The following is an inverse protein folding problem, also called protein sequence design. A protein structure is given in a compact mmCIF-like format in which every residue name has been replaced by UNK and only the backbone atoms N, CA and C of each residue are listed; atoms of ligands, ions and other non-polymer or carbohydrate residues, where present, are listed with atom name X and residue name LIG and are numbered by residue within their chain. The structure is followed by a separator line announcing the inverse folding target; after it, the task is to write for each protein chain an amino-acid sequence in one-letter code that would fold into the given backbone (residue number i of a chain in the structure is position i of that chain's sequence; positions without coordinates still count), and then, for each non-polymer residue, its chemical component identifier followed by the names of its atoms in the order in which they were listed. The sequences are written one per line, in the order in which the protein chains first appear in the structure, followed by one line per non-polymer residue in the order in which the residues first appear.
data_IF_458738814276
#
_entry.id   IF_458738814276
#
_cell.length_a   1.000
_cell.length_b   1.000
_cell.length_c   1.000
_cell.angle_alpha   90.00
_cell.angle_beta   90.00
_cell.angle_gamma   90.00
#
_symmetry.space_group_name_H-M   'P 1'
#
loop_
_entity.id
_entity.type
_entity.pdbx_description
1 polymer ?
#
# COMPACT_ATOMS: atom_id res chain seq x y z
N UNK A 1 41.50 -56.92 28.31
CA UNK A 1 41.16 -56.15 26.98
C UNK A 1 41.22 -55.00 28.10
N UNK A 2 42.50 -54.39 28.09
CA UNK A 2 42.88 -52.98 28.81
C UNK A 2 43.09 -51.68 28.03
N UNK A 3 43.73 -52.35 26.89
CA UNK A 3 43.93 -51.61 25.75
C UNK A 3 43.17 -50.53 25.43
N UNK A 4 41.89 -50.74 24.69
CA UNK A 4 40.90 -50.23 23.95
C UNK A 4 40.43 -48.77 24.97
N UNK A 5 40.86 -48.88 25.90
CA UNK A 5 39.68 -47.84 26.89
C UNK A 5 40.96 -46.20 27.13
N UNK A 6 41.82 -46.70 27.05
CA UNK A 6 43.44 -45.63 26.85
C UNK A 6 43.03 -44.57 25.54
N UNK A 7 42.83 -45.20 24.49
CA UNK A 7 42.61 -44.39 23.39
C UNK A 7 41.17 -43.41 23.08
N UNK A 8 40.05 -43.40 24.14
CA UNK A 8 38.94 -42.72 24.32
C UNK A 8 39.26 -41.22 25.10
N UNK A 9 41.01 -41.21 25.49
CA UNK A 9 41.01 -39.31 26.31
C UNK A 9 42.37 -39.21 25.51
N UNK A 10 42.68 -39.59 24.45
CA UNK A 10 43.75 -38.64 23.27
C UNK A 10 42.83 -37.90 22.71
N UNK A 11 41.44 -37.71 22.14
CA UNK A 11 41.21 -36.86 21.44
C UNK A 11 40.71 -35.19 22.22
N UNK A 12 41.66 -34.54 22.47
CA UNK A 12 41.10 -33.02 22.44
C UNK A 12 40.12 -32.96 21.52
N UNK A 13 38.83 -33.58 21.88
CA UNK A 13 37.27 -32.78 21.35
C UNK A 13 37.75 -31.13 21.49
N UNK A 14 38.08 -30.62 20.35
CA UNK A 14 38.18 -28.84 20.42
C UNK A 14 36.92 -28.68 19.95
N UNK A 15 35.84 -28.60 21.56
CA UNK A 15 35.13 -28.06 21.05
C UNK A 15 34.77 -26.58 20.96
N UNK A 16 33.67 -26.37 19.31
CA UNK A 16 33.55 -25.58 18.51
C UNK A 16 33.86 -24.46 19.60
N UNK A 17 34.04 -23.28 19.02
CA UNK A 17 34.18 -21.41 19.48
C UNK A 17 33.59 -20.82 18.25
N UNK A 18 32.86 -21.40 17.42
CA UNK A 18 32.01 -20.72 16.58
C UNK A 18 31.04 -19.72 17.27
N UNK A 19 31.55 -18.75 18.18
CA UNK A 19 30.17 -17.83 18.92
C UNK A 19 31.38 -17.08 19.65
N UNK A 20 31.82 -16.21 19.08
CA UNK A 20 32.19 -14.78 19.78
C UNK A 20 30.75 -14.00 19.55
N UNK A 21 30.30 -13.81 21.25
CA UNK A 21 29.05 -13.24 21.46
C UNK A 21 28.91 -11.93 20.56
N UNK A 22 28.00 -11.86 19.79
CA UNK A 22 27.98 -10.70 18.87
C UNK A 22 28.00 -9.00 19.91
N UNK A 23 28.16 -8.27 18.97
CA UNK A 23 28.75 -6.70 20.00
C UNK A 23 27.62 -6.46 20.14
N UNK A 24 26.90 -5.47 21.39
CA UNK A 24 26.06 -4.99 21.77
C UNK A 24 25.21 -4.07 21.17
N UNK A 25 24.18 -4.29 20.74
CA UNK A 25 23.03 -4.00 19.71
C UNK A 25 21.99 -3.58 20.21
N UNK A 26 21.22 -2.44 20.18
CA UNK A 26 20.26 -2.21 20.02
C UNK A 26 19.39 -2.00 19.16
N UNK A 27 17.99 -3.05 18.80
CA UNK A 27 17.25 -3.23 17.48
C UNK A 27 15.97 -2.35 17.89
N UNK A 28 15.82 -1.73 17.59
CA UNK A 28 14.38 -1.08 17.41
C UNK A 28 13.38 -1.40 16.23
N UNK A 29 11.93 -1.96 16.47
CA UNK A 29 11.13 -1.82 15.32
C UNK A 29 10.06 -0.73 15.54
N UNK A 30 9.99 0.35 14.77
CA UNK A 30 8.81 1.15 14.62
C UNK A 30 7.57 0.86 13.78
N UNK A 31 6.60 0.79 14.41
CA UNK A 31 5.18 0.44 13.13
C UNK A 31 4.61 2.19 13.22
N UNK A 32 4.56 2.58 12.54
CA UNK A 32 3.40 3.60 12.35
C UNK A 32 2.30 3.83 11.64
N UNK A 33 0.85 4.19 12.42
CA UNK A 33 -0.20 4.44 11.89
C UNK A 33 -0.65 5.54 11.71
N UNK A 34 -1.49 6.53 10.48
CA UNK A 34 -2.47 7.44 10.36
C UNK A 34 -3.50 7.18 10.15
N UNK A 35 -4.73 7.67 10.24
CA UNK A 35 -5.74 7.81 9.58
C UNK A 35 -6.66 9.21 9.87
N UNK A 36 -7.00 9.63 8.52
CA UNK A 36 -7.19 10.62 8.83
C UNK A 36 -8.81 10.49 7.77
N UNK A 37 -9.68 11.62 7.75
CA UNK A 37 -11.31 11.22 7.42
C UNK A 37 -10.86 12.18 6.01
N UNK A 38 -11.15 11.62 4.91
CA UNK A 38 -11.42 12.33 3.56
C UNK A 38 -12.53 13.48 4.20
N UNK A 39 -11.38 14.79 2.89
CA UNK A 39 -11.96 16.03 3.01
C UNK A 39 -12.34 16.48 1.29
N UNK A 40 -12.70 15.81 0.50
CA UNK A 40 -12.84 15.72 -0.49
C UNK A 40 -13.43 14.82 -1.16
N UNK A 41 -14.68 15.16 -1.60
CA UNK A 41 -15.17 14.42 -2.67
C UNK A 41 -15.16 14.89 -4.11
N UNK A 42 -15.16 13.74 -5.24
CA UNK A 42 -14.57 13.37 -6.25
C UNK A 42 -15.80 13.20 -7.43
N UNK A 43 -17.02 13.68 -8.05
CA UNK A 43 -17.99 13.13 -8.66
C UNK A 43 -17.80 13.60 -10.26
N UNK A 44 -18.17 12.44 -11.23
CA UNK A 44 -17.99 12.55 -12.56
C UNK A 44 -19.74 12.25 -12.95
N UNK A 45 -20.40 13.22 -13.82
CA UNK A 45 -21.49 13.26 -14.17
C UNK A 45 -21.24 13.42 -15.93
N UNK A 46 -22.45 12.54 -16.49
CA UNK A 46 -22.91 12.92 -18.05
C UNK A 46 -23.31 13.11 -18.34
N UNK A 47 -23.81 13.89 -19.35
CA UNK A 47 -24.99 14.15 -19.93
C UNK A 47 -25.03 14.21 -21.81
N UNK A 48 -25.90 13.45 -21.70
CA UNK A 48 -26.33 12.33 -23.45
C UNK A 48 -27.32 13.07 -24.03
N UNK A 49 -27.47 13.49 -25.29
CA UNK A 49 -28.63 13.84 -26.20
C UNK A 49 -28.63 13.47 -27.43
N UNK A 50 -29.41 13.08 -28.02
CA UNK A 50 -29.40 12.66 -29.22
C UNK A 50 -30.59 13.46 -30.30
N UNK A 51 -30.26 13.56 -31.49
CA UNK A 51 -31.37 14.22 -32.45
C UNK A 51 -30.75 13.73 -33.67
N UNK A 52 -31.29 14.37 -34.68
CA UNK A 52 -31.29 13.54 -35.82
C UNK A 52 -30.17 13.62 -37.21
N UNK A 53 -29.81 15.35 -35.86
CA UNK A 53 -28.54 15.47 -37.08
C UNK A 53 -26.99 15.67 -35.95
N UNK A 54 -25.97 15.67 -36.36
CA UNK A 54 -24.90 16.07 -34.99
C UNK A 54 -25.36 17.56 -34.38
N UNK A 55 -25.62 18.10 -35.26
CA UNK A 55 -25.53 19.60 -34.99
C UNK A 55 -26.65 19.92 -33.84
N UNK A 56 -28.00 19.56 -34.30
CA UNK A 56 -29.19 19.43 -33.07
C UNK A 56 -28.75 18.47 -32.52
N UNK A 57 -28.29 17.71 -32.28
CA UNK A 57 -27.40 16.88 -30.83
C UNK A 57 -26.66 17.50 -29.82
N UNK A 58 -25.80 18.14 -30.92
CA UNK A 58 -24.96 19.22 -29.95
C UNK A 58 -25.40 20.56 -29.63
N UNK A 59 -26.52 21.14 -30.09
CA UNK A 59 -27.48 22.27 -29.74
C UNK A 59 -27.64 21.45 -28.25
N UNK A 60 -28.63 20.65 -28.47
CA UNK A 60 -29.56 20.58 -27.05
C UNK A 60 -28.86 20.03 -26.20
N UNK A 61 -26.98 19.17 -26.24
CA UNK A 61 -26.58 18.87 -25.20
C UNK A 61 -26.30 19.74 -24.33
N UNK A 62 -25.56 21.27 -25.34
CA UNK A 62 -25.27 22.53 -24.67
C UNK A 62 -25.93 22.72 -23.40
N UNK A 63 -27.07 23.01 -24.00
CA UNK A 63 -28.47 23.45 -23.49
C UNK A 63 -28.62 22.60 -22.13
N UNK A 64 -28.59 21.35 -21.77
CA UNK A 64 -28.74 20.53 -20.80
C UNK A 64 -27.47 20.70 -20.20
N UNK A 65 -26.37 20.93 -20.84
CA UNK A 65 -25.27 21.19 -19.78
C UNK A 65 -25.26 22.53 -19.19
N UNK A 66 -25.50 23.54 -19.52
CA UNK A 66 -25.99 24.30 -19.66
C UNK A 66 -27.04 24.99 -17.71
N UNK A 67 -27.86 23.80 -17.82
CA UNK A 67 -28.98 23.83 -17.17
C UNK A 67 -28.47 22.86 -15.79
N UNK A 68 -27.93 22.03 -15.99
CA UNK A 68 -27.32 21.04 -15.05
C UNK A 68 -25.80 22.03 -14.33
N UNK A 69 -25.73 23.14 -14.94
CA UNK A 69 -24.34 23.37 -13.96
C UNK A 69 -24.99 24.64 -13.36
N UNK A 70 -26.26 25.49 -13.69
CA UNK A 70 -26.81 26.20 -13.19
C UNK A 70 -27.53 25.51 -11.95
N UNK A 71 -28.35 24.83 -12.01
CA UNK A 71 -28.89 23.65 -11.14
C UNK A 71 -27.75 23.64 -10.07
N UNK A 72 -26.72 22.98 -10.36
CA UNK A 72 -25.63 22.81 -9.39
C UNK A 72 -25.07 23.98 -8.78
N UNK A 73 -24.90 24.96 -9.24
CA UNK A 73 -24.89 26.35 -8.93
C UNK A 73 -25.83 27.05 -7.60
N UNK A 74 -26.51 26.66 -7.79
CA UNK A 74 -28.14 27.04 -7.09
C UNK A 74 -28.08 26.23 -6.34
N UNK A 75 -27.83 24.63 -6.11
CA UNK A 75 -27.76 23.69 -5.12
C UNK A 75 -26.31 24.08 -4.01
N UNK A 76 -26.03 24.82 -4.00
CA UNK A 76 -24.76 25.20 -3.60
C UNK A 76 -23.70 26.50 -3.61
#
# INVERSE_FOLDING_TARGET
MPLALAAAIAFPAIAGAADSPPPPRIVVTGEGEATAAPDLALLTLSVMREAKTARAALDANNDAMASVIAAMKSAG
#
